data_IF_735425697088
#
_entry.id   IF_735425697088
#
_cell.length_a   1.000
_cell.length_b   1.000
_cell.length_c   1.000
_cell.angle_alpha   90.00
_cell.angle_beta   90.00
_cell.angle_gamma   90.00
#
_symmetry.space_group_name_H-M   'P 1'
#
loop_
_entity.id
_entity.type
_entity.pdbx_description
1 polymer ?
#
# COMPACT_ATOMS: atom_id res chain seq x y z
N UNK A 1 4.30 4.35 22.26
CA UNK A 1 5.26 3.31 21.24
C UNK A 1 6.27 4.46 20.76
N UNK A 2 7.33 4.18 21.54
CA UNK A 2 8.18 4.84 21.38
C UNK A 2 8.87 4.83 19.87
N UNK A 3 8.08 3.83 18.64
CA UNK A 3 8.73 3.63 17.54
C UNK A 3 8.76 5.25 16.78
N UNK A 4 7.20 5.75 17.00
CA UNK A 4 7.47 7.22 16.15
C UNK A 4 8.29 8.38 16.57
N UNK A 5 8.59 8.25 18.03
CA UNK A 5 9.85 9.45 18.06
C UNK A 5 10.61 9.20 17.44
N UNK A 6 11.44 7.83 17.98
CA UNK A 6 12.69 7.20 16.88
C UNK A 6 12.62 7.65 15.36
N UNK A 7 11.49 7.18 14.63
CA UNK A 7 11.69 7.46 13.42
C UNK A 7 11.47 8.81 12.94
N UNK A 8 10.66 9.69 13.64
CA UNK A 8 10.57 11.03 13.35
C UNK A 8 12.13 12.00 13.62
N UNK A 9 12.88 11.28 14.95
CA UNK A 9 14.15 11.99 15.00
C UNK A 9 15.19 11.42 13.96
N UNK A 10 14.92 10.38 13.12
CA UNK A 10 15.60 9.38 11.91
C UNK A 10 15.76 10.63 10.88
N UNK A 11 14.46 10.89 10.52
CA UNK A 11 13.98 11.53 9.29
C UNK A 11 14.12 13.00 9.48
N UNK A 12 14.51 13.88 11.19
CA UNK A 12 15.24 15.30 10.85
C UNK A 12 16.39 15.57 9.64
N UNK A 13 17.14 14.81 9.58
CA UNK A 13 18.59 15.38 9.27
C UNK A 13 18.03 15.14 7.72
N UNK A 14 16.92 13.97 7.30
CA UNK A 14 16.72 14.09 5.88
C UNK A 14 15.94 14.99 5.45
N UNK A 15 14.69 15.62 6.40
CA UNK A 15 13.89 17.01 6.17
C UNK A 15 14.78 18.26 6.04
N UNK A 16 16.05 18.07 6.87
CA UNK A 16 16.85 19.45 6.68
C UNK A 16 17.50 19.40 5.32
N UNK A 17 18.19 18.31 4.81
CA UNK A 17 19.09 18.08 3.47
C UNK A 17 17.86 18.70 2.15
N UNK A 18 16.59 18.22 2.33
CA UNK A 18 15.50 18.46 1.87
C UNK A 18 15.17 19.91 1.31
N UNK A 19 15.17 21.06 2.67
CA UNK A 19 14.62 22.17 2.54
C UNK A 19 15.71 22.62 2.03
N UNK A 20 16.78 22.41 2.29
CA UNK A 20 18.17 23.41 2.60
C UNK A 20 18.85 23.02 0.48
N UNK A 21 18.26 21.89 -0.02
CA UNK A 21 18.44 21.76 -1.57
C UNK A 21 17.08 22.00 -1.71
N UNK A 22 15.93 22.44 -1.46
CA UNK A 22 14.86 23.12 -2.14
C UNK A 22 15.28 24.84 -2.04
N UNK A 23 15.90 25.53 -1.11
CA UNK A 23 15.92 26.75 -1.05
C UNK A 23 17.32 26.79 -1.66
N UNK A 24 18.38 25.65 -2.19
CA UNK A 24 19.30 26.02 -3.30
C UNK A 24 18.71 25.21 -4.66
N UNK A 25 17.90 25.51 -5.13
CA UNK A 25 17.14 25.46 -6.72
C UNK A 25 17.57 23.67 -6.95
N UNK A 26 17.97 23.01 -6.27
CA UNK A 26 17.95 21.80 -6.52
C UNK A 26 17.46 20.99 -7.34
N UNK A 27 17.07 20.51 -8.55
CA UNK A 27 16.70 20.11 -9.63
C UNK A 27 16.13 18.76 -9.18
N UNK A 28 17.17 18.04 -8.92
CA UNK A 28 16.93 16.27 -8.30
C UNK A 28 16.02 16.02 -6.68
N UNK A 29 16.00 17.65 -5.78
CA UNK A 29 15.09 17.59 -4.87
C UNK A 29 13.58 18.24 -5.13
N UNK A 30 13.87 19.26 -6.18
CA UNK A 30 12.39 19.64 -6.38
C UNK A 30 11.77 18.71 -7.04
N UNK A 31 12.17 18.09 -8.24
CA UNK A 31 11.28 16.65 -8.90
C UNK A 31 10.93 15.85 -7.85
N UNK A 32 11.94 15.27 -6.69
CA UNK A 32 11.10 14.63 -5.44
C UNK A 32 9.95 15.11 -5.11
N UNK A 33 10.39 16.23 -4.61
CA UNK A 33 9.37 16.98 -3.50
C UNK A 33 7.55 17.39 -4.82
N UNK A 34 8.04 17.49 -5.94
CA UNK A 34 6.62 17.47 -7.03
C UNK A 34 6.21 15.76 -6.61
N UNK A 35 6.89 14.72 -6.80
CA UNK A 35 6.31 13.23 -6.71
C UNK A 35 5.89 13.20 -5.29
N UNK A 36 6.35 13.40 -4.48
CA UNK A 36 5.69 13.07 -3.15
C UNK A 36 4.53 14.28 -2.73
N UNK A 37 4.67 15.36 -3.24
CA UNK A 37 3.02 16.18 -3.33
C UNK A 37 2.14 15.53 -4.28
N UNK A 38 2.66 14.98 -5.59
CA UNK A 38 1.54 14.08 -6.04
C UNK A 38 1.13 13.21 -5.68
N UNK A 39 1.69 12.26 -5.20
CA UNK A 39 1.61 10.83 -4.53
C UNK A 39 0.34 11.66 -3.38
N UNK A 40 0.60 13.00 -1.96
CA UNK A 40 0.06 12.98 -1.12
C UNK A 40 -1.32 13.69 -1.57
N UNK A 41 -1.52 14.51 -2.70
CA UNK A 41 -2.65 15.37 -3.39
C UNK A 41 -3.28 14.11 -3.86
N UNK A 42 -3.01 12.75 -4.60
CA UNK A 42 -3.84 11.62 -4.48
C UNK A 42 -4.61 10.67 -3.32
N UNK A 43 -3.42 10.80 -2.29
CA UNK A 43 -4.00 9.72 -1.04
C UNK A 43 -4.73 10.90 -0.12
N UNK A 44 -4.44 11.79 0.28
CA UNK A 44 -4.87 12.60 1.64
C UNK A 44 -6.54 13.12 1.58
N UNK A 45 -6.90 12.94 0.16
CA UNK A 45 -8.55 13.12 0.16
C UNK A 45 -9.12 12.36 0.40
N UNK A 46 -8.45 10.87 -0.34
CA UNK A 46 -9.34 9.25 0.81
C UNK A 46 -8.71 9.05 2.06
N UNK A 47 -7.85 9.71 2.59
CA UNK A 47 -7.59 9.72 4.01
C UNK A 47 -8.01 10.60 5.05
N UNK A 48 -7.95 11.86 4.56
CA UNK A 48 -8.77 13.18 5.41
C UNK A 48 -10.36 12.80 5.14
N UNK A 49 -10.68 12.80 3.80
CA UNK A 49 -12.39 12.96 4.16
C UNK A 49 -12.92 11.91 3.63
N UNK A 50 -13.70 11.56 5.18
CA UNK A 50 -14.19 10.02 5.38
C UNK A 50 -15.38 9.75 3.86
N UNK A 51 -15.76 10.61 3.70
CA UNK A 51 -17.15 10.00 2.70
C UNK A 51 -16.29 9.38 1.55
N UNK A 52 -14.98 10.42 0.95
CA UNK A 52 -14.42 9.55 -0.46
C UNK A 52 -13.62 8.60 0.03
N UNK A 53 -12.91 8.66 1.62
CA UNK A 53 -12.48 7.11 2.10
C UNK A 53 -13.43 5.93 2.00
N UNK A 54 -14.42 6.34 2.52
CA UNK A 54 -15.50 5.20 2.40
C UNK A 54 -16.25 4.82 1.06
N UNK A 55 -16.20 5.85 0.27
CA UNK A 55 -16.76 5.24 -1.42
C UNK A 55 -15.66 4.34 -1.79
N UNK A 56 -14.82 4.67 -1.75
CA UNK A 56 -13.42 3.94 -2.57
C UNK A 56 -13.74 2.29 -1.90
N UNK A 57 -13.54 2.46 -0.28
CA UNK A 57 -13.51 1.19 0.55
C UNK A 57 -14.93 0.59 -0.15
N UNK A 58 -16.02 1.20 0.33
CA UNK A 58 -17.33 0.63 -0.81
C UNK A 58 -17.13 0.32 -1.44
N UNK A 59 -16.15 0.65 -2.75
CA UNK A 59 -15.82 -0.07 -4.46
C UNK A 59 -15.19 -0.99 -4.46
N UNK A 60 -14.13 -1.56 -3.28
CA UNK A 60 -13.28 -3.11 -2.95
C UNK A 60 -14.72 -3.77 -2.40
N UNK A 61 -15.53 -3.31 -1.52
CA UNK A 61 -16.35 -3.99 -0.95
C UNK A 61 -17.15 -4.49 -1.68
N UNK A 62 -18.06 -4.36 -2.91
CA UNK A 62 -18.74 -4.39 -3.31
C UNK A 62 -17.77 -5.36 -4.91
N UNK A 63 -16.94 -5.05 -5.50
CA UNK A 63 -16.35 -6.01 -6.10
C UNK A 63 -15.90 -7.73 -5.37
N UNK A 64 -15.62 -7.16 -4.64
CA UNK A 64 -15.63 -8.82 -3.38
C UNK A 64 -16.94 -9.36 -3.13
N UNK A 65 -17.78 -8.88 -2.68
CA UNK A 65 -19.14 -9.30 -2.47
C UNK A 65 -19.72 -9.91 -4.11
N UNK A 66 -19.39 -9.04 -5.55
CA UNK A 66 -19.75 -10.00 -6.73
C UNK A 66 -18.98 -10.75 -6.93
N UNK A 67 -17.65 -10.73 -6.62
CA UNK A 67 -17.00 -12.24 -6.94
C UNK A 67 -17.46 -13.70 -6.14
N UNK A 68 -17.92 -13.56 -4.56
CA UNK A 68 -18.49 -14.43 -4.02
C UNK A 68 -19.83 -14.92 -4.64
N UNK A 69 -20.56 -13.82 -4.90
CA UNK A 69 -21.86 -14.37 -5.67
C UNK A 69 -21.26 -15.32 -7.19
N UNK A 70 -20.15 -14.41 -7.86
CA UNK A 70 -20.31 -15.64 -9.17
C UNK A 70 -19.20 -16.87 -8.50
N UNK A 71 -18.80 -17.31 -7.62
CA UNK A 71 -18.53 -18.68 -7.46
C UNK A 71 -19.30 -19.41 -6.29
N UNK A 72 -20.36 -18.81 -5.68
CA UNK A 72 -21.38 -19.35 -5.00
C UNK A 72 -20.64 -19.59 -3.26
N UNK A 73 -19.67 -17.97 -3.13
CA UNK A 73 -18.98 -18.63 -1.70
C UNK A 73 -19.88 -17.99 -0.68
N UNK A 74 -20.06 -18.89 0.48
CA UNK A 74 -21.21 -18.22 1.58
C UNK A 74 -20.90 -17.57 2.59
N UNK A 75 -21.39 -16.38 2.62
CA UNK A 75 -20.79 -15.14 3.60
C UNK A 75 -22.26 -14.50 3.74
N UNK A 76 -21.92 -13.97 5.16
CA UNK A 76 -23.02 -13.00 5.05
C UNK A 76 -22.07 -11.25 5.97
N UNK A 77 -22.85 -10.00 5.75
CA UNK A 77 -22.10 -8.76 6.08
C UNK A 77 -22.67 -8.84 7.48
N UNK A 78 -21.86 -8.76 8.52
CA UNK A 78 -21.86 -7.69 9.64
C UNK A 78 -22.27 -6.20 9.74
N UNK A 79 -21.36 -5.86 9.05
CA UNK A 79 -21.04 -4.04 8.94
C UNK A 79 -21.03 -3.96 7.12
N UNK A 80 -21.12 -2.87 6.66
CA UNK A 80 -20.98 -2.40 5.44
C UNK A 80 -19.39 -3.01 5.02
N UNK A 81 -18.69 -3.10 5.89
CA UNK A 81 -17.50 -3.24 5.03
C UNK A 81 -16.49 -4.10 5.74
N UNK A 82 -17.74 -5.02 6.57
CA UNK A 82 -17.30 -6.17 7.27
C UNK A 82 -17.94 -7.56 6.87
N UNK A 83 -16.77 -8.49 6.37
CA UNK A 83 -17.30 -9.96 6.00
C UNK A 83 -17.84 -10.69 7.07
N UNK A 84 -18.43 -11.56 7.44
CA UNK A 84 -18.60 -12.42 8.27
C UNK A 84 -18.63 -13.56 7.70
N UNK A 85 -18.10 -14.73 8.37
CA UNK A 85 -18.64 -16.52 7.69
C UNK A 85 -19.86 -16.68 8.20
N UNK A 86 -20.74 -17.67 7.63
CA UNK A 86 -22.04 -18.34 8.09
C UNK A 86 -21.99 -19.29 9.50
N UNK A 87 -20.28 -20.13 9.38
CA UNK A 87 -20.31 -21.36 10.74
C UNK A 87 -19.51 -20.07 11.46
N UNK A 88 -20.48 -20.86 13.02
CA UNK A 88 -19.80 -19.84 14.22
C UNK A 88 -18.67 -20.56 14.74
N UNK A 89 -17.72 -19.53 15.04
CA UNK A 89 -16.09 -19.81 16.04
C UNK A 89 -16.79 -21.04 17.28
N UNK A 90 -16.13 -21.89 17.42
CA UNK A 90 -16.51 -22.46 19.03
C UNK A 90 -16.79 -21.38 20.11
N UNK A 91 -17.46 -21.48 20.80
CA UNK A 91 -17.21 -21.03 21.88
C UNK A 91 -18.10 -19.05 21.73
N UNK A 92 -18.60 -19.03 20.45
CA UNK A 92 -18.29 -17.53 20.10
C UNK A 92 -20.03 -17.58 19.14
N UNK A 93 -20.91 -16.27 19.77
CA UNK A 93 -22.31 -16.17 18.69
C UNK A 93 -22.09 -15.68 17.33
N UNK A 94 -20.84 -15.46 16.75
CA UNK A 94 -20.17 -14.80 15.81
C UNK A 94 -19.36 -15.56 14.71
N UNK A 95 -19.32 -15.47 13.87
CA UNK A 95 -18.54 -16.24 12.67
C UNK A 95 -17.10 -15.17 12.77
N UNK A 96 -16.23 -16.02 11.75
CA UNK A 96 -14.90 -14.92 11.34
C UNK A 96 -14.90 -13.92 10.73
N UNK A 97 -14.89 -12.78 11.58
CA UNK A 97 -15.06 -11.37 10.66
C UNK A 97 -13.29 -10.79 10.09
N UNK A 98 -13.99 -10.52 8.83
CA UNK A 98 -12.45 -9.46 8.30
C UNK A 98 -13.36 -8.31 8.09
N UNK A 99 -12.60 -7.09 8.12
CA UNK A 99 -12.75 -5.64 7.77
C UNK A 99 -11.99 -4.91 6.63
N UNK A 100 -12.76 -4.47 5.75
CA UNK A 100 -12.24 -4.08 4.52
C UNK A 100 -11.94 -2.27 5.27
N UNK A 101 -10.52 -1.87 5.06
CA UNK A 101 -10.26 -0.57 5.73
C UNK A 101 -9.81 0.01 4.04
N UNK A 102 -9.28 1.03 4.27
CA UNK A 102 -8.35 1.87 3.54
C UNK A 102 -7.49 1.65 2.86
N UNK A 103 -6.46 0.78 3.88
CA UNK A 103 -5.52 0.30 3.32
C UNK A 103 -5.38 -1.14 2.79
N UNK A 104 -6.70 -1.36 2.76
CA UNK A 104 -7.08 -2.82 1.84
C UNK A 104 -7.62 -2.15 0.42
N UNK A 105 -7.46 -1.16 0.21
CA UNK A 105 -7.69 -0.68 -1.19
C UNK A 105 -6.35 -0.47 -2.55
N UNK A 106 -5.42 -0.76 -1.67
CA UNK A 106 -4.14 -0.40 -2.67
C UNK A 106 -3.75 0.68 -3.14
N UNK A 107 -4.67 2.15 -2.35
CA UNK A 107 -4.62 3.55 -2.96
C UNK A 107 -3.09 4.12 -2.89
N UNK A 108 -2.77 3.59 -1.65
CA UNK A 108 -1.18 4.31 -0.76
C UNK A 108 -0.13 3.47 -1.78
N UNK A 109 -0.56 2.26 -2.25
CA UNK A 109 0.95 2.09 -3.73
C UNK A 109 0.63 2.52 -4.46
N UNK A 110 -0.61 3.12 -5.27
CA UNK A 110 -0.89 3.76 -6.39
C UNK A 110 -0.39 5.07 -5.92
N UNK A 111 -0.96 5.62 -4.89
CA UNK A 111 -0.43 7.09 -4.81
C UNK A 111 0.78 7.32 -4.75
N UNK A 112 2.26 6.41 -4.45
CA UNK A 112 3.44 6.94 -4.73
C UNK A 112 4.05 5.87 -5.88
N UNK A 113 3.45 4.98 -6.44
CA UNK A 113 4.14 4.65 -7.51
C UNK A 113 3.80 6.38 -8.69
N UNK A 114 2.36 6.14 -8.80
CA UNK A 114 2.07 8.07 -9.55
C UNK A 114 2.94 9.24 -8.91
N UNK A 115 3.26 9.39 -8.02
CA UNK A 115 4.11 9.92 -7.64
C UNK A 115 5.76 9.78 -7.73
N UNK A 116 6.07 8.40 -8.25
CA UNK A 116 7.16 8.05 -8.78
C UNK A 116 7.62 8.42 -10.67
N UNK A 117 6.13 8.36 -11.36
CA UNK A 117 5.82 8.65 -12.68
C UNK A 117 6.81 10.28 -12.85
N UNK A 118 5.62 11.12 -11.96
CA UNK A 118 6.21 12.71 -11.56
C UNK A 118 7.59 12.79 -11.70
N UNK A 119 8.67 12.21 -11.11
CA UNK A 119 9.78 12.39 -11.01
C UNK A 119 10.51 13.05 -12.60
N UNK A 120 9.58 12.28 -13.13
CA UNK A 120 10.43 12.67 -14.34
C UNK A 120 9.77 13.71 -15.71
N UNK A 121 10.33 14.89 -16.27
CA UNK A 121 10.23 15.02 -17.13
C UNK A 121 9.64 14.54 -18.37
N UNK A 122 8.41 13.79 -18.59
CA UNK A 122 8.02 13.10 -20.15
C UNK A 122 6.56 13.49 -19.96
N UNK A 123 6.25 13.38 -21.87
CA UNK A 123 5.17 13.64 -22.07
C UNK A 123 3.75 12.91 -21.15
N UNK A 124 2.75 13.95 -21.64
CA UNK A 124 1.57 13.89 -20.82
C UNK A 124 0.72 12.55 -21.11
N UNK A 125 0.82 11.69 -22.01
CA UNK A 125 0.81 11.17 -23.19
C UNK A 125 1.40 10.04 -22.63
N UNK A 126 2.29 9.63 -22.30
CA UNK A 126 3.20 8.85 -21.24
C UNK A 126 3.16 8.81 -19.72
N UNK A 127 2.82 9.57 -19.62
CA UNK A 127 2.58 9.41 -17.71
C UNK A 127 1.10 9.29 -17.90
N UNK A 128 -0.24 9.33 -18.52
CA UNK A 128 -1.28 8.45 -18.48
C UNK A 128 -0.90 7.08 -19.03
N UNK A 129 -0.39 6.67 -19.67
CA UNK A 129 0.10 5.25 -20.11
C UNK A 129 0.34 4.52 -18.88
N UNK A 130 1.31 5.00 -17.98
CA UNK A 130 2.06 4.70 -17.02
C UNK A 130 1.49 4.91 -15.85
N UNK A 131 0.36 5.48 -15.27
CA UNK A 131 -0.83 5.61 -14.75
C UNK A 131 -1.45 4.30 -14.65
N UNK A 132 -2.13 4.28 -15.64
CA UNK A 132 -3.03 2.60 -16.09
C UNK A 132 -2.17 1.89 -15.90
N UNK A 133 -0.89 1.79 -16.43
CA UNK A 133 -0.01 0.39 -16.13
C UNK A 133 0.43 0.11 -14.87
N UNK A 134 0.13 1.30 -13.57
CA UNK A 134 -0.01 1.18 -12.38
C UNK A 134 -1.26 0.94 -11.42
N UNK A 135 -2.29 1.89 -11.48
CA UNK A 135 -3.51 1.72 -10.94
C UNK A 135 -4.56 0.65 -10.98
N UNK A 136 -4.39 0.02 -12.61
CA UNK A 136 -5.46 -1.04 -13.02
C UNK A 136 -5.04 -2.15 -12.59
N UNK A 137 -3.51 -2.87 -12.86
CA UNK A 137 -3.18 -3.92 -12.15
C UNK A 137 -3.23 -4.10 -10.42
N UNK A 138 -2.82 -2.80 -9.89
CA UNK A 138 -2.82 -2.79 -8.26
C UNK A 138 -4.37 -3.19 -8.01
N UNK A 139 -5.09 -1.98 -8.58
CA UNK A 139 -6.65 -2.24 -8.18
C UNK A 139 -6.87 -3.54 -8.47
N UNK A 140 -6.96 -4.45 -9.05
CA UNK A 140 -7.68 -5.41 -9.87
C UNK A 140 -6.63 -6.69 -9.22
N UNK A 141 -5.64 -6.26 -8.80
CA UNK A 141 -5.01 -7.62 -7.59
C UNK A 141 -5.36 -7.45 -6.31
N UNK A 142 -5.56 -6.44 -6.03
CA UNK A 142 -6.33 -5.98 -4.93
C UNK A 142 -7.31 -6.79 -4.28
N UNK A 143 -8.32 -6.18 -5.27
CA UNK A 143 -9.13 -7.07 -5.29
C UNK A 143 -9.32 -8.52 -5.36
N UNK A 144 -8.49 -9.15 -5.36
CA UNK A 144 -8.61 -10.67 -5.51
C UNK A 144 -7.82 -11.11 -3.85
N UNK A 145 -6.42 -9.89 -3.64
CA UNK A 145 -5.84 -9.82 -2.30
C UNK A 145 -6.88 -10.66 -1.49
N UNK A 146 -7.83 -8.82 -0.83
CA UNK A 146 -9.08 -9.19 -0.37
C UNK A 146 -9.82 -10.42 -0.37
N UNK A 147 -10.76 -11.55 -1.36
CA UNK A 147 -10.92 -12.51 -2.20
C UNK A 147 -10.57 -13.33 -1.01
N UNK A 148 -9.44 -13.54 -1.48
CA UNK A 148 -8.09 -14.26 -0.99
C UNK A 148 -8.20 -14.68 0.60
N UNK A 149 -7.81 -13.34 1.45
CA UNK A 149 -7.44 -13.47 2.63
C UNK A 149 -8.95 -13.89 3.45
N UNK A 150 -10.19 -13.37 2.75
CA UNK A 150 -11.85 -13.82 3.50
C UNK A 150 -11.54 -15.19 3.24
N UNK A 151 -11.38 -15.82 2.09
CA UNK A 151 -11.80 -17.28 1.51
C UNK A 151 -10.83 -17.79 2.94
N UNK A 152 -9.67 -17.42 2.64
CA UNK A 152 -7.93 -18.41 3.53
C UNK A 152 -8.52 -18.11 5.25
N UNK A 153 -8.95 -16.98 5.33
CA UNK A 153 -9.11 -16.50 7.08
C UNK A 153 -10.51 -17.96 7.24
N UNK A 154 -11.44 -17.69 6.82
CA UNK A 154 -12.81 -18.35 7.02
C UNK A 154 -12.69 -19.67 6.87
N UNK A 155 -12.10 -20.10 5.63
CA UNK A 155 -11.78 -21.40 5.62
C UNK A 155 -10.69 -22.46 6.46
N UNK A 156 -9.91 -21.21 7.73
CA UNK A 156 -8.86 -21.30 8.23
C UNK A 156 -7.99 -22.75 7.49
N UNK A 157 -7.39 -21.95 6.39
CA UNK A 157 -6.70 -22.62 5.77
C UNK A 157 -5.02 -22.83 5.98
N UNK A 158 -4.38 -21.61 6.50
CA UNK A 158 -3.29 -21.93 7.26
C UNK A 158 -3.23 -21.72 8.95
N UNK A 159 -3.35 -22.88 9.22
CA UNK A 159 -3.57 -23.22 11.17
C UNK A 159 -1.94 -23.16 10.94
N UNK A 160 -1.19 -22.77 10.46
CA UNK A 160 0.89 -22.83 10.52
C UNK A 160 1.09 -22.24 11.91
N UNK A 161 1.72 -23.08 12.92
CA UNK A 161 2.28 -22.34 13.84
C UNK A 161 1.33 -21.62 14.89
N UNK A 162 -0.06 -22.11 15.07
CA UNK A 162 -1.26 -21.20 16.12
C UNK A 162 -0.88 -21.40 17.21
N UNK A 163 0.09 -22.06 17.91
CA UNK A 163 0.65 -22.31 18.89
C UNK A 163 1.44 -21.10 19.39
N UNK A 164 2.41 -20.35 18.18
CA UNK A 164 3.16 -18.94 18.51
C UNK A 164 2.49 -17.64 17.68
N UNK A 165 1.58 -18.31 16.58
CA UNK A 165 0.98 -17.00 15.78
C UNK A 165 -0.24 -16.77 16.41
N UNK A 166 -0.58 -16.01 18.22
CA UNK A 166 -1.69 -15.68 18.35
C UNK A 166 -1.96 -14.51 18.19
N UNK A 167 -3.20 -14.16 18.12
CA UNK A 167 -3.94 -13.08 18.97
C UNK A 167 -5.10 -12.86 19.58
N UNK A 168 -5.05 -11.91 21.18
CA UNK A 168 -5.63 -11.96 22.53
C UNK A 168 -7.42 -12.32 21.78
N UNK A 169 -7.63 -11.06 20.62
CA UNK A 169 -9.45 -11.13 19.91
C UNK A 169 -9.30 -11.58 18.89
N UNK A 170 -8.25 -11.95 18.50
CA UNK A 170 -8.67 -12.61 16.84
C UNK A 170 -9.07 -14.17 17.00
N UNK A 171 -9.78 -15.03 16.77
CA UNK A 171 -9.95 -16.39 16.49
C UNK A 171 -9.35 -16.91 15.27
N UNK A 172 -8.57 -18.16 15.44
CA UNK A 172 -7.93 -18.31 14.09
C UNK A 172 -7.17 -17.69 13.50
N UNK A 173 -6.22 -16.60 14.69
CA UNK A 173 -5.18 -15.64 13.86
C UNK A 173 -4.15 -16.23 13.08
N UNK A 174 -3.99 -16.90 13.35
CA UNK A 174 -2.78 -17.77 12.23
C UNK A 174 -2.94 -17.86 10.91
N UNK A 175 -4.34 -18.60 10.79
CA UNK A 175 -4.71 -18.34 9.12
C UNK A 175 -4.97 -16.54 8.46
N UNK A 176 -5.21 -16.00 9.22
CA UNK A 176 -5.32 -14.60 8.66
C UNK A 176 -3.83 -13.98 8.47
N UNK A 177 -2.52 -13.98 9.65
CA UNK A 177 -1.63 -13.56 10.01
C UNK A 177 -0.92 -14.51 8.14
N UNK A 178 -1.01 -16.02 8.11
CA UNK A 178 -0.49 -16.16 7.12
C UNK A 178 -0.94 -15.77 5.54
N UNK A 179 -2.17 -15.42 5.46
CA UNK A 179 -2.65 -15.43 4.40
C UNK A 179 -3.06 -13.72 3.73
N UNK A 180 -2.90 -13.11 4.76
CA UNK A 180 -2.64 -11.52 4.98
C UNK A 180 -1.12 -11.00 5.23
N UNK A 181 -0.72 -11.28 5.81
CA UNK A 181 0.34 -10.68 6.38
C UNK A 181 1.99 -11.41 5.60
N UNK A 182 1.89 -12.46 4.84
CA UNK A 182 3.14 -12.86 4.56
C UNK A 182 2.56 -13.43 3.39
N UNK A 183 1.62 -14.07 2.40
CA UNK A 183 1.55 -14.22 1.60
C UNK A 183 0.88 -13.20 0.51
N UNK A 184 0.19 -12.41 1.18
CA UNK A 184 -0.44 -11.17 -0.19
C UNK A 184 0.66 -9.88 0.51
N UNK A 185 1.14 -10.17 1.27
CA UNK A 185 2.25 -8.95 1.47
C UNK A 185 3.42 -9.09 0.39
N UNK A 186 3.82 -10.45 0.75
CA UNK A 186 4.86 -10.90 -0.31
C UNK A 186 4.19 -10.98 -1.88
N UNK A 187 3.34 -11.00 -2.09
CA UNK A 187 2.88 -10.92 -3.28
C UNK A 187 2.57 -9.83 -4.10
N UNK A 188 2.20 -8.63 -3.00
CA UNK A 188 1.99 -7.27 -3.51
C UNK A 188 4.03 -6.97 -3.67
N UNK A 189 4.53 -7.20 -3.05
CA UNK A 189 5.40 -6.89 -3.03
C UNK A 189 6.45 -7.03 -4.90
N UNK A 190 5.97 -8.64 -4.94
CA UNK A 190 6.46 -9.19 -6.27
C UNK A 190 6.01 -8.26 -7.42
N UNK A 191 4.52 -7.81 -7.27
CA UNK A 191 3.43 -6.86 -7.96
C UNK A 191 4.14 -6.09 -8.13
N UNK A 192 5.16 -5.03 -7.24
CA UNK A 192 5.28 -3.82 -7.21
C UNK A 192 6.88 -3.76 -7.67
N UNK A 193 7.51 -5.07 -7.94
CA UNK A 193 8.72 -5.06 -8.32
C UNK A 193 8.82 -4.82 -9.95
N UNK A 194 7.51 -6.04 -10.59
CA UNK A 194 7.40 -6.36 -11.97
C UNK A 194 6.30 -4.81 -12.38
N UNK A 195 6.10 -4.05 -11.90
CA UNK A 195 5.60 -2.98 -12.11
C UNK A 195 6.27 -1.80 -12.29
N UNK A 196 7.19 -1.82 -11.54
CA UNK A 196 8.68 -0.68 -11.50
C UNK A 196 9.63 -1.22 -12.83
N UNK A 197 9.49 -2.77 -12.67
CA UNK A 197 10.82 -3.06 -14.15
C UNK A 197 10.24 -2.47 -15.07
N UNK A 198 8.66 -2.70 -15.63
CA UNK A 198 7.77 -1.90 -16.57
C UNK A 198 8.26 -0.60 -16.69
N UNK A 199 7.86 0.05 -15.87
CA UNK A 199 7.84 1.74 -15.39
C UNK A 199 9.06 1.91 -16.31
N UNK A 200 10.18 1.35 -15.44
CA UNK A 200 11.86 1.17 -16.02
C UNK A 200 12.03 1.27 -17.69
N UNK A 201 11.24 -0.23 -17.84
CA UNK A 201 11.22 -0.20 -19.26
C UNK A 201 10.82 0.76 -20.50
N UNK A 202 9.77 1.75 -19.95
CA UNK A 202 8.50 2.92 -20.88
C UNK A 202 9.25 4.00 -20.38
N UNK A 203 9.58 3.97 -19.02
CA UNK A 203 10.40 5.77 -18.70
C UNK A 203 11.72 5.35 -18.56
N UNK A 204 12.85 5.35 -19.08
CA UNK A 204 13.79 4.89 -18.84
C UNK A 204 14.93 5.73 -17.87
N UNK A 205 14.24 7.53 -18.32
CA UNK A 205 14.40 8.75 -17.52
C UNK A 205 13.80 8.98 -15.93
N UNK A 206 13.23 7.51 -15.88
CA UNK A 206 12.77 7.05 -14.25
C UNK A 206 14.39 6.90 -13.15
N UNK A 207 15.16 6.24 -14.04
CA UNK A 207 16.23 5.57 -13.44
C UNK A 207 17.25 6.71 -13.45
N UNK A 208 17.49 7.36 -14.35
CA UNK A 208 18.13 8.37 -13.96
C UNK A 208 18.09 9.77 -12.90
N UNK A 209 16.18 9.96 -12.85
CA UNK A 209 15.83 10.74 -12.06
C UNK A 209 16.09 9.98 -9.96
N UNK A 210 16.06 8.91 -10.20
CA UNK A 210 15.97 8.05 -8.71
C UNK A 210 17.19 8.35 -8.21
N UNK A 211 18.24 7.84 -9.89
CA UNK A 211 19.80 7.83 -9.09
C UNK A 211 20.25 9.20 -8.69
N UNK A 212 20.01 10.41 -9.43
CA UNK A 212 20.29 11.83 -8.47
C UNK A 212 20.23 12.44 -7.85
N UNK A 213 18.72 11.84 -7.35
CA UNK A 213 18.42 11.90 -6.24
C UNK A 213 18.56 11.38 -4.79
N UNK A 214 19.02 9.77 -5.26
CA UNK A 214 19.78 9.17 -3.97
C UNK A 214 21.82 10.09 -3.65
N UNK A 215 21.87 10.47 -5.17
CA UNK A 215 23.35 10.92 -5.37
C UNK A 215 23.60 11.89 -4.30
N UNK A 216 22.35 12.99 -4.85
CA UNK A 216 22.05 14.01 -3.65
C UNK A 216 22.10 14.12 -2.18
N UNK A 217 21.30 12.95 -1.76
CA UNK A 217 21.02 12.91 -0.14
C UNK A 217 22.35 11.65 0.12
N UNK A 218 22.62 11.14 -0.59
CA UNK A 218 24.23 10.27 -0.14
C UNK A 218 25.63 10.91 0.04
N UNK A 219 25.49 11.66 -0.82
CA UNK A 219 26.72 13.25 -0.60
C UNK A 219 26.42 14.00 0.39
N UNK A 220 25.06 14.26 1.02
CA UNK A 220 24.78 15.47 2.19
C UNK A 220 24.91 14.55 3.79
N UNK A 221 24.57 13.50 3.29
CA UNK A 221 24.60 12.40 4.60
C UNK A 221 26.28 12.39 5.07
N UNK A 222 26.52 11.96 4.21
CA UNK A 222 27.80 11.89 4.28
C UNK A 222 29.10 13.16 4.47
N UNK A 223 28.57 14.29 3.91
CA UNK A 223 29.03 15.85 4.30
C UNK A 223 28.93 15.99 5.72
N UNK A 224 27.82 15.52 6.34
CA UNK A 224 27.18 15.98 7.72
C UNK A 224 28.03 14.70 8.33
N UNK A 225 28.22 13.63 8.71
CA UNK A 225 28.99 12.68 9.26
C UNK A 225 30.42 12.89 9.12
N UNK A 226 31.06 13.52 8.12
CA UNK A 226 32.46 14.34 8.50
C UNK A 226 32.87 15.34 8.67
N UNK A 227 31.85 16.31 9.18
CA UNK A 227 31.90 17.22 10.01
C UNK A 227 31.76 17.17 11.59
N UNK A 228 31.52 16.02 11.73
CA UNK A 228 31.81 15.37 13.17
C UNK A 228 33.28 14.85 13.32
#
# INVERSE_FOLDING_TARGET
NVFYPVLIILCLPLLYITIRRLLAENEPVQNFTRGAGVAAIIYAPFAVFEPLGNWLIGTVVYWVQQFFHLIDYPFKMAAWNMFESLWLIPGFDHGYRDVIVLGCTGITAIAILIGVIFLTKTSWKKKLGLILLVAVPIYVVNIFRNVFVIMAYFGQWFPWLENIVTHPTIPGFASYFWSHNVMCEGGAFLLIILIAFLMFKFAPGLISSIRDIVDVYVTDVKALVRKR
#
